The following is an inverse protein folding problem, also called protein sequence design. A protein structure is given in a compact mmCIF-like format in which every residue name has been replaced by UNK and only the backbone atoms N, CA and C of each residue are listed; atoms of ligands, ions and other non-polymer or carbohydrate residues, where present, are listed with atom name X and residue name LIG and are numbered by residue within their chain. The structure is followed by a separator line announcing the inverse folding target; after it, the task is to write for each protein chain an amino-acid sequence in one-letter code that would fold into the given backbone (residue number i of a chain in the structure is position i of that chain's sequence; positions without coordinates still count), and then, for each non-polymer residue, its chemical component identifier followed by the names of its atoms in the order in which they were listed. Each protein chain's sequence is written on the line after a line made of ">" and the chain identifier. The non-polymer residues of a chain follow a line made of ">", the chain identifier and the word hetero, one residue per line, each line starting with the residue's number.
data_IF_938612067443
#
_entry.id   IF_938612067443
#
_cell.length_a   1.000
_cell.length_b   1.000
_cell.length_c   1.000
_cell.angle_alpha   90.00
_cell.angle_beta   90.00
_cell.angle_gamma   90.00
#
_symmetry.space_group_name_H-M   'P 1'
#
loop_
_entity.id
_entity.type
_entity.pdbx_description
1 polymer ?
#
# COMPACT_ATOMS: atom_id res chain seq x y z
N UNK A 1 11.03 -9.50 -8.80
CA UNK A 1 10.83 -9.78 -7.29
C UNK A 1 9.63 -9.92 -6.54
N UNK A 2 8.53 -9.60 -7.12
CA UNK A 2 7.43 -10.14 -6.35
C UNK A 2 7.08 -11.89 -6.14
N UNK A 3 7.59 -12.54 -7.38
CA UNK A 3 7.56 -13.83 -7.56
C UNK A 3 8.57 -14.56 -6.82
N UNK A 4 9.85 -14.14 -6.74
CA UNK A 4 10.75 -14.26 -6.09
C UNK A 4 10.44 -14.10 -4.56
N UNK A 5 10.01 -13.49 -3.87
CA UNK A 5 10.02 -13.14 -2.58
C UNK A 5 7.74 -13.68 -2.14
N UNK A 6 7.14 -14.26 -2.66
CA UNK A 6 6.08 -14.78 -3.05
C UNK A 6 5.56 -15.08 -1.38
N UNK A 7 6.23 -16.03 -1.27
CA UNK A 7 6.55 -16.84 0.51
C UNK A 7 6.37 -15.94 1.56
N UNK A 8 7.25 -15.38 1.57
CA UNK A 8 7.97 -14.06 2.55
C UNK A 8 6.87 -13.11 2.33
N UNK A 9 6.08 -12.71 1.50
CA UNK A 9 5.10 -11.90 1.35
C UNK A 9 3.85 -12.20 2.17
N UNK A 10 3.66 -13.50 1.23
CA UNK A 10 2.26 -14.06 2.32
C UNK A 10 2.28 -14.07 3.62
N UNK A 11 3.76 -14.03 4.24
CA UNK A 11 3.72 -14.30 5.73
C UNK A 11 3.53 -13.01 6.50
N UNK A 12 3.00 -11.85 5.64
CA UNK A 12 3.15 -10.52 6.26
C UNK A 12 1.58 -10.37 6.32
N UNK A 13 1.81 -9.53 7.52
CA UNK A 13 -0.05 -9.40 8.43
C UNK A 13 -0.95 -8.55 7.31
N UNK A 14 0.07 -8.07 6.46
CA UNK A 14 -0.87 -6.84 5.81
C UNK A 14 0.16 -6.07 5.05
N UNK A 15 -0.35 -5.60 3.62
CA UNK A 15 0.71 -4.76 2.37
C UNK A 15 -0.69 -3.27 2.71
N UNK A 16 -0.45 -2.45 2.48
CA UNK A 16 -0.75 -0.98 1.77
C UNK A 16 -0.31 -0.01 1.07
N UNK A 17 -0.46 -0.26 0.28
CA UNK A 17 0.19 0.70 -0.98
C UNK A 17 -0.63 1.74 -1.38
N UNK A 18 -0.43 2.98 -1.24
CA UNK A 18 -0.98 4.51 -1.46
C UNK A 18 -0.66 5.28 -1.88
N UNK A 19 -0.65 6.74 -3.00
CA UNK A 19 -0.47 7.74 -3.10
C UNK A 19 -1.70 8.44 -3.35
N UNK A 20 -1.49 9.77 -3.71
CA UNK A 20 -2.35 10.91 -4.34
C UNK A 20 -2.55 10.93 -5.80
N UNK A 21 -3.93 11.37 -5.61
CA UNK A 21 -4.33 11.59 -6.85
C UNK A 21 -3.66 12.44 -8.33
N UNK A 22 -3.09 13.64 -7.54
CA UNK A 22 -2.25 14.37 -8.50
C UNK A 22 -0.63 14.42 -7.72
N UNK A 23 -0.32 13.24 -7.28
CA UNK A 23 1.56 13.01 -7.37
C UNK A 23 1.99 13.25 -8.55
N UNK A 24 2.69 14.12 -8.18
CA UNK A 24 3.62 14.88 -9.25
C UNK A 24 5.10 14.28 -10.13
N UNK A 25 5.04 13.01 -9.21
CA UNK A 25 6.35 12.44 -9.20
C UNK A 25 5.72 10.90 -10.11
N UNK A 26 5.90 10.78 -11.61
CA UNK A 26 5.59 9.84 -12.30
C UNK A 26 5.84 8.49 -12.17
N UNK A 27 7.18 8.43 -11.58
CA UNK A 27 7.66 6.98 -11.18
C UNK A 27 6.75 6.56 -9.61
N UNK A 28 6.37 7.65 -8.92
CA UNK A 28 5.67 6.50 -7.81
C UNK A 28 4.41 6.29 -8.38
N UNK A 29 3.72 6.71 -9.21
CA UNK A 29 2.12 6.34 -9.56
C UNK A 29 2.30 5.70 -10.29
N UNK A 30 3.69 5.29 -11.50
CA UNK A 30 3.61 3.90 -12.59
C UNK A 30 3.97 2.66 -11.45
N UNK A 31 5.62 2.89 -10.64
CA UNK A 31 5.89 2.07 -9.85
C UNK A 31 4.51 1.04 -8.96
N UNK A 32 4.11 2.39 -8.25
CA UNK A 32 3.24 1.78 -7.28
C UNK A 32 2.03 0.93 -7.73
N UNK A 33 1.40 1.24 -9.12
CA UNK A 33 0.57 0.62 -9.64
C UNK A 33 1.18 -0.68 -10.09
N UNK A 34 2.09 -0.81 -10.95
CA UNK A 34 3.29 -2.24 -11.45
C UNK A 34 3.26 -3.04 -10.67
N UNK A 35 3.38 -2.47 -9.32
CA UNK A 35 3.88 -3.38 -7.85
C UNK A 35 2.63 -3.93 -7.54
N UNK A 36 1.17 -3.04 -7.25
CA UNK A 36 0.25 -4.02 -6.87
C UNK A 36 -0.62 -4.78 -7.83
N UNK A 37 -0.13 -4.49 -9.12
CA UNK A 37 -0.50 -5.20 -10.20
C UNK A 37 -0.19 -6.52 -9.79
N UNK A 38 1.52 -6.50 -9.65
CA UNK A 38 1.98 -7.58 -9.53
C UNK A 38 2.14 -8.97 -8.34
N UNK A 39 1.40 -7.78 -7.69
CA UNK A 39 0.63 -8.81 -6.15
C UNK A 39 -0.20 -9.28 -6.52
N UNK A 40 -1.63 -8.78 -7.17
CA UNK A 40 -2.94 -9.27 -7.40
C UNK A 40 -2.92 -10.69 -8.61
N UNK A 41 -1.59 -10.08 -9.34
CA UNK A 41 -1.40 -11.66 -10.39
C UNK A 41 -1.07 -12.59 -9.62
N UNK A 42 -0.21 -12.37 -8.77
CA UNK A 42 0.32 -13.88 -7.30
C UNK A 42 -0.62 -14.21 -6.44
N UNK A 43 -1.89 -13.25 -6.31
CA UNK A 43 -3.08 -13.35 -5.26
C UNK A 43 -2.23 -13.21 -4.13
N UNK A 44 -1.38 -12.32 -4.20
CA UNK A 44 -0.57 -11.79 -2.87
C UNK A 44 -1.44 -10.81 -2.09
N UNK A 45 -2.27 -10.47 -1.04
CA UNK A 45 -3.26 -9.82 -0.16
C UNK A 45 -2.91 -8.72 0.02
N UNK A 46 -3.12 -7.82 -0.20
CA UNK A 46 -3.03 -6.11 -0.23
C UNK A 46 -3.83 -5.20 -0.45
N UNK A 47 -3.92 -3.87 -0.05
CA UNK A 47 -4.61 -2.87 -0.46
C UNK A 47 -3.84 -1.83 -1.34
N UNK A 48 -4.71 -1.30 -2.19
CA UNK A 48 -4.06 -0.23 -3.41
C UNK A 48 -4.67 0.81 -3.06
N UNK A 49 -4.50 2.29 -3.02
CA UNK A 49 -5.50 3.37 -2.99
C UNK A 49 -4.63 4.33 -3.78
N UNK A 50 -5.49 5.14 -4.41
CA UNK A 50 -5.48 6.21 -5.58
C UNK A 50 -6.41 6.93 -4.46
N UNK A 51 -5.66 8.06 -3.67
CA UNK A 51 -7.00 8.98 -3.03
C UNK A 51 -7.25 10.46 -3.22
N UNK A 52 -8.07 10.84 -3.54
CA UNK A 52 -8.59 12.00 -4.23
C UNK A 52 -7.92 13.28 -3.64
N UNK A 53 -7.78 14.36 -4.53
CA UNK A 53 -7.33 15.68 -4.38
C UNK A 53 -5.92 15.19 -3.81
N UNK A 54 -5.00 14.32 -3.60
CA UNK A 54 -4.24 13.96 -2.73
C UNK A 54 -2.97 14.35 -3.54
N UNK A 55 -1.75 15.36 -3.35
CA UNK A 55 -0.18 15.06 -3.94
C UNK A 55 0.56 14.31 -3.00
N UNK A 56 1.45 14.62 -3.73
CA UNK A 56 3.01 13.95 -2.49
C UNK A 56 3.15 13.77 -0.95
N UNK A 57 2.62 15.15 -0.66
CA UNK A 57 3.21 15.45 0.96
C UNK A 57 1.95 15.78 1.62
N UNK A 58 0.36 16.00 0.94
CA UNK A 58 -0.59 17.03 1.51
C UNK A 58 -1.31 15.05 2.37
N UNK A 59 -2.69 15.70 2.96
CA UNK A 59 -3.69 14.98 3.38
C UNK A 59 -2.41 13.87 4.69
N UNK A 60 -2.02 13.96 5.05
CA UNK A 60 -1.00 13.24 5.77
C UNK A 60 -1.75 13.28 7.15
N UNK A 61 -2.09 13.92 7.73
CA UNK A 61 -2.88 13.56 9.22
C UNK A 61 -4.21 13.03 9.39
N UNK A 62 -4.85 13.37 7.98
CA UNK A 62 -6.43 13.10 7.65
C UNK A 62 -6.27 11.55 7.10
N UNK A 63 -5.21 11.17 6.43
CA UNK A 63 -5.05 9.44 6.07
C UNK A 63 -4.58 8.99 7.06
N UNK A 64 -3.31 9.49 8.29
CA UNK A 64 -2.78 8.58 9.02
C UNK A 64 -4.19 7.96 10.34
N UNK A 65 -5.18 9.05 10.47
CA UNK A 65 -6.23 9.14 11.50
C UNK A 65 -7.70 8.23 10.56
N UNK A 66 -7.82 7.97 9.43
CA UNK A 66 -8.71 7.74 8.63
C UNK A 66 -8.15 6.07 7.84
N UNK A 67 -6.71 6.32 7.95
CA UNK A 67 -6.27 4.50 6.85
C UNK A 67 -5.12 3.78 7.87
N UNK A 68 -4.26 4.61 8.17
CA UNK A 68 -2.93 4.00 8.62
C UNK A 68 -3.32 3.64 9.95
N UNK A 69 -3.93 4.06 11.13
CA UNK A 69 -4.14 3.15 12.27
C UNK A 69 -5.26 2.08 12.36
N UNK A 70 -6.10 2.64 11.18
CA UNK A 70 -7.20 1.51 11.10
C UNK A 70 -6.67 0.51 10.67
N UNK A 71 -5.61 0.84 9.41
CA UNK A 71 -4.75 -0.81 9.15
C UNK A 71 -4.38 -1.30 10.06
N UNK A 72 -3.77 -0.63 10.79
CA UNK A 72 -2.79 -1.09 11.77
C UNK A 72 -3.71 -1.89 12.86
N UNK A 73 -4.71 -1.12 13.48
CA UNK A 73 -5.40 -2.01 14.57
C UNK A 73 -6.10 -3.25 13.80
N UNK A 74 -6.16 -3.47 12.84
CA UNK A 74 -6.80 -4.74 12.13
C UNK A 74 -5.94 -5.52 12.07
N UNK A 75 -4.05 -4.88 11.76
CA UNK A 75 -3.41 -6.16 11.13
C UNK A 75 -1.97 -6.53 11.80
N UNK A 76 -1.82 -5.36 12.90
CA UNK A 76 -0.96 -5.53 13.64
C UNK A 76 -1.19 -6.50 14.45
N UNK A 77 0.09 -7.59 14.73
CA UNK A 77 0.36 -8.46 15.68
C UNK A 77 1.47 -8.50 16.18
N UNK A 78 1.55 -8.95 17.59
CA UNK A 78 2.94 -8.83 18.19
C UNK A 78 3.34 -10.25 18.52
N UNK A 79 2.98 -11.31 17.77
CA UNK A 79 3.43 -12.39 17.69
C UNK A 79 5.14 -12.53 18.30
N UNK A 80 5.47 -13.35 19.10
CA UNK A 80 7.44 -13.36 19.07
C UNK A 80 7.87 -14.40 17.74
#
# INVERSE_FOLDING_TARGET
>A
MVEQYRESLLKLHGIYIDYGQNEEFSHIRIASRKFADELTERSIPHIFEVYQGGDHGNKIRERIETRVLQFFSRTLAFNP
#
